data_IF_270117410942
#
_entry.id   IF_270117410942
#
_cell.length_a   1.000
_cell.length_b   1.000
_cell.length_c   1.000
_cell.angle_alpha   90.00
_cell.angle_beta   90.00
_cell.angle_gamma   90.00
#
_symmetry.space_group_name_H-M   'P 1'
#
loop_
_entity.id
_entity.type
_entity.pdbx_description
1 polymer ?
#
# COMPACT_ATOMS: atom_id res chain seq x y z
N UNK A 1 -34.85 -24.31 -21.96
CA UNK A 1 -34.17 -23.37 -21.13
C UNK A 1 -32.33 -22.93 -21.17
N UNK A 2 -32.63 -21.83 -21.43
CA UNK A 2 -31.06 -21.41 -21.34
C UNK A 2 -30.58 -20.84 -19.91
N UNK A 3 -29.18 -21.40 -20.06
CA UNK A 3 -28.64 -21.01 -18.91
C UNK A 3 -27.65 -20.09 -19.24
N UNK A 4 -28.20 -18.76 -17.88
CA UNK A 4 -27.27 -17.50 -18.56
C UNK A 4 -26.22 -17.70 -17.95
N UNK A 5 -25.13 -17.96 -18.66
CA UNK A 5 -23.75 -17.51 -18.03
C UNK A 5 -23.55 -16.69 -17.49
N UNK A 6 -23.25 -16.33 -16.14
CA UNK A 6 -23.18 -14.76 -15.40
C UNK A 6 -21.53 -14.50 -15.58
N UNK A 7 -20.95 -13.84 -15.44
CA UNK A 7 -19.80 -13.32 -15.59
C UNK A 7 -18.84 -13.75 -14.59
N UNK A 8 -18.08 -14.49 -15.13
CA UNK A 8 -16.84 -15.26 -14.36
C UNK A 8 -16.74 -14.26 -13.35
N UNK A 9 -17.17 -14.53 -11.79
CA UNK A 9 -16.25 -14.31 -10.36
C UNK A 9 -14.27 -14.19 -10.30
N UNK A 10 -14.09 -14.95 -11.63
CA UNK A 10 -12.25 -15.01 -11.70
C UNK A 10 -11.80 -13.09 -11.85
N UNK A 11 -12.58 -12.04 -12.32
CA UNK A 11 -11.70 -10.82 -12.67
C UNK A 11 -11.97 -10.14 -11.38
N UNK A 12 -13.08 -10.56 -10.22
CA UNK A 12 -13.64 -9.53 -9.06
C UNK A 12 -12.49 -9.12 -8.62
N UNK A 13 -11.30 -9.87 -8.18
CA UNK A 13 -10.31 -10.38 -6.85
C UNK A 13 -8.92 -10.27 -7.47
N UNK A 14 -8.26 -9.00 -8.54
CA UNK A 14 -6.94 -9.29 -8.41
C UNK A 14 -6.46 -8.49 -7.86
N UNK A 15 -5.23 -8.17 -7.05
CA UNK A 15 -4.20 -7.81 -6.27
C UNK A 15 -3.87 -6.91 -7.46
N UNK A 16 -3.80 -5.44 -6.99
CA UNK A 16 -3.06 -4.35 -7.37
C UNK A 16 -1.78 -3.70 -6.65
N UNK A 17 -0.89 -3.40 -6.91
CA UNK A 17 0.10 -2.98 -6.02
C UNK A 17 0.15 -0.79 -6.59
N UNK A 18 0.26 -0.32 -5.87
CA UNK A 18 0.77 0.79 -5.70
C UNK A 18 2.11 1.14 -6.00
N UNK A 19 2.33 2.55 -6.82
CA UNK A 19 4.08 3.34 -6.65
C UNK A 19 3.87 3.61 -5.50
N UNK A 20 3.37 3.67 -4.11
CA UNK A 20 3.79 3.63 -2.66
C UNK A 20 4.55 2.23 -2.34
N UNK A 21 3.91 1.18 -2.95
CA UNK A 21 4.33 0.08 -2.55
C UNK A 21 5.55 -0.18 -2.84
N UNK A 22 5.97 0.20 -4.59
CA UNK A 22 6.96 -0.04 -4.82
C UNK A 22 8.58 0.75 -3.95
N UNK A 23 7.68 2.11 -4.16
CA UNK A 23 8.87 3.09 -3.13
C UNK A 23 9.04 2.71 -1.77
N UNK A 24 8.06 2.00 -1.06
CA UNK A 24 8.40 1.65 0.40
C UNK A 24 9.45 0.22 0.27
N UNK A 25 9.14 -0.61 -0.96
CA UNK A 25 10.15 -1.71 -0.63
C UNK A 25 11.38 -1.23 -1.32
N UNK A 26 11.98 -0.32 -1.84
CA UNK A 26 12.78 0.37 -2.71
C UNK A 26 13.13 1.75 -1.79
N UNK A 27 13.13 2.07 -0.52
CA UNK A 27 13.50 3.33 -0.14
C UNK A 27 14.36 3.79 0.72
N UNK A 28 15.30 2.38 0.73
CA UNK A 28 17.04 2.63 0.64
C UNK A 28 17.97 3.21 -0.78
N UNK A 29 17.01 2.57 -1.54
CA UNK A 29 17.62 3.34 -2.81
C UNK A 29 16.99 4.54 -3.37
N UNK A 30 15.55 4.82 -2.96
CA UNK A 30 14.51 6.06 -3.12
C UNK A 30 15.95 7.60 -2.96
N UNK A 31 15.79 7.97 -4.11
CA UNK A 31 16.48 9.43 -3.37
C UNK A 31 15.31 10.46 -4.34
N UNK A 32 14.38 10.63 -5.03
CA UNK A 32 13.51 11.22 -5.42
C UNK A 32 11.75 10.35 -5.76
N UNK A 33 11.23 11.41 -5.77
CA UNK A 33 9.78 10.84 -6.14
C UNK A 33 8.70 11.49 -6.59
N UNK A 34 8.04 11.41 -7.28
CA UNK A 34 6.26 11.77 -7.89
C UNK A 34 5.76 11.09 -7.67
N UNK A 35 4.36 10.58 -6.60
CA UNK A 35 3.43 10.16 -6.55
C UNK A 35 2.20 10.88 -6.33
N UNK A 36 1.75 11.83 -7.27
CA UNK A 36 0.49 12.30 -7.14
C UNK A 36 -0.74 11.22 -6.78
N UNK A 37 -0.91 10.35 -7.41
CA UNK A 37 -2.17 9.36 -7.32
C UNK A 37 -2.43 8.35 -6.56
N UNK A 38 -0.92 7.16 -6.40
CA UNK A 38 -0.86 5.82 -5.61
C UNK A 38 -1.99 5.21 -5.99
N UNK A 39 -2.40 4.79 -7.30
CA UNK A 39 -3.76 4.22 -8.30
C UNK A 39 -2.78 2.67 -7.68
N UNK A 40 -4.02 1.82 -7.16
CA UNK A 40 -3.42 0.16 -7.18
C UNK A 40 -3.86 -0.17 -8.73
N UNK A 41 -2.79 -0.06 -9.43
CA UNK A 41 -2.86 -0.21 -10.73
C UNK A 41 -1.76 -1.19 -10.97
N UNK A 42 -0.68 -1.78 -10.69
CA UNK A 42 0.75 -2.60 -10.88
C UNK A 42 0.44 -4.10 -10.90
N UNK A 43 1.01 -4.36 -11.78
CA UNK A 43 1.20 -6.20 -11.35
C UNK A 43 2.38 -6.36 -12.05
N UNK A 44 2.96 -5.69 -12.92
CA UNK A 44 3.92 -6.48 -13.95
C UNK A 44 4.95 -5.03 -13.92
N UNK A 45 6.25 -6.17 -14.12
CA UNK A 45 7.54 -4.71 -14.28
C UNK A 45 8.18 -5.06 -15.61
N UNK A 46 8.60 -4.44 -16.34
CA UNK A 46 9.55 -4.54 -17.11
C UNK A 46 10.34 -3.46 -17.56
N UNK A 47 11.51 -3.72 -18.19
CA UNK A 47 12.62 -2.70 -19.47
C UNK A 47 11.70 -2.40 -19.99
N UNK A 48 12.13 -0.46 -20.04
CA UNK A 48 11.64 -0.02 -21.02
C UNK A 48 12.24 0.23 -21.85
N UNK A 49 12.04 0.38 -23.43
CA UNK A 49 12.63 0.48 -24.62
C UNK A 49 12.06 1.57 -25.59
N UNK A 50 13.00 2.15 -26.15
CA UNK A 50 12.02 3.07 -28.02
C UNK A 50 11.07 2.50 -28.10
N UNK A 51 9.86 2.63 -28.26
CA UNK A 51 9.05 1.92 -29.27
C UNK A 51 7.91 1.02 -28.62
N UNK A 52 8.69 0.94 -27.12
CA UNK A 52 7.36 -0.18 -26.47
C UNK A 52 6.37 0.74 -26.40
N UNK A 53 5.02 -0.31 -26.09
CA UNK A 53 3.47 -0.14 -26.04
C UNK A 53 3.62 -0.09 -24.28
N UNK A 54 3.36 0.66 -23.80
CA UNK A 54 2.97 1.24 -22.31
C UNK A 54 1.78 0.53 -21.88
N UNK A 55 2.04 -0.19 -21.11
CA UNK A 55 0.49 -0.49 -20.01
C UNK A 55 0.58 0.39 -19.00
N UNK A 56 -0.63 0.34 -18.52
CA UNK A 56 -1.15 1.36 -17.21
C UNK A 56 -1.02 0.09 -15.78
N UNK A 57 -0.72 -1.24 -15.82
CA UNK A 57 -0.58 -1.97 -15.12
C UNK A 57 0.90 -2.84 -14.96
N UNK A 58 2.23 -1.97 -15.85
CA UNK A 58 3.29 -1.89 -15.71
C UNK A 58 3.53 -0.98 -15.35
N UNK A 59 4.91 -1.19 -14.07
CA UNK A 59 5.91 -0.44 -13.80
C UNK A 59 7.17 -0.58 -14.53
N UNK A 60 7.57 0.49 -15.44
CA UNK A 60 8.84 0.48 -15.88
C UNK A 60 9.66 0.93 -15.48
N UNK A 61 11.10 0.56 -15.97
CA UNK A 61 12.47 0.74 -15.37
C UNK A 61 13.06 1.31 -16.52
N UNK A 62 14.00 2.05 -16.55
CA UNK A 62 15.01 2.96 -17.88
C UNK A 62 15.76 3.69 -17.13
N UNK A 63 17.05 3.98 -17.68
CA UNK A 63 17.62 5.20 -17.55
C UNK A 63 16.76 6.46 -17.15
N UNK A 64 17.38 7.08 -15.99
CA UNK A 64 16.68 8.09 -15.56
C UNK A 64 16.81 9.50 -16.54
N UNK A 65 17.77 9.87 -17.49
CA UNK A 65 18.48 10.55 -17.71
C UNK A 65 17.34 10.57 -19.78
N UNK A 66 16.93 9.66 -19.61
CA UNK A 66 15.73 9.28 -20.56
C UNK A 66 14.53 10.37 -20.27
N UNK A 67 14.16 10.70 -18.88
CA UNK A 67 13.23 11.17 -18.61
C UNK A 67 13.58 13.04 -18.31
N UNK A 68 14.50 12.58 -17.23
CA UNK A 68 15.30 13.95 -16.47
C UNK A 68 16.59 14.01 -17.16
N UNK A 69 17.12 14.72 -18.26
CA UNK A 69 18.53 14.88 -18.32
C UNK A 69 19.68 15.53 -17.09
N UNK A 70 18.74 16.08 -16.45
CA UNK A 70 19.81 16.42 -15.21
C UNK A 70 20.17 15.10 -14.07
N UNK A 71 19.70 14.13 -14.31
CA UNK A 71 19.98 13.03 -13.26
C UNK A 71 20.67 11.90 -14.19
N UNK A 72 22.02 11.79 -14.29
CA UNK A 72 22.80 11.11 -15.18
C UNK A 72 22.96 9.86 -14.03
N UNK A 73 22.99 8.81 -14.90
CA UNK A 73 23.65 7.67 -13.96
C UNK A 73 22.64 6.69 -12.82
N UNK A 74 21.28 6.95 -13.43
CA UNK A 74 20.62 6.68 -12.11
C UNK A 74 19.24 5.95 -12.88
N UNK A 75 18.35 5.13 -11.82
CA UNK A 75 17.67 4.46 -13.02
C UNK A 75 16.14 4.87 -12.22
N UNK A 76 14.68 4.87 -13.02
CA UNK A 76 13.87 5.50 -12.87
C UNK A 76 13.10 4.42 -13.17
N UNK A 77 11.84 3.97 -12.32
CA UNK A 77 10.30 3.30 -11.84
C UNK A 77 9.40 4.33 -12.14
N UNK A 78 8.63 3.94 -13.51
CA UNK A 78 7.86 4.82 -13.94
C UNK A 78 6.56 4.24 -13.74
N UNK A 79 5.31 4.38 -13.78
CA UNK A 79 4.07 3.89 -14.00
C UNK A 79 3.24 5.11 -14.26
N UNK A 80 2.73 5.24 -15.45
CA UNK A 80 1.76 6.77 -15.83
C UNK A 80 2.46 7.69 -15.29
N UNK A 81 2.03 8.75 -14.52
CA UNK A 81 2.42 10.25 -14.28
C UNK A 81 3.39 9.83 -13.19
N UNK A 82 3.34 8.51 -12.00
CA UNK A 82 4.03 8.14 -10.77
C UNK A 82 5.35 8.15 -11.15
N UNK A 83 6.23 8.26 -10.59
CA UNK A 83 7.93 8.12 -10.95
C UNK A 83 8.76 7.91 -9.86
N UNK A 84 9.55 7.13 -9.26
CA UNK A 84 10.44 6.39 -8.13
C UNK A 84 11.81 6.72 -8.92
N UNK A 85 12.41 7.57 -8.33
CA UNK A 85 14.33 7.71 -8.81
C UNK A 85 14.54 6.90 -8.06
N UNK A 86 16.09 6.13 -8.25
CA UNK A 86 16.83 5.23 -7.44
C UNK A 86 18.42 5.31 -7.82
N UNK A 87 18.92 5.72 -6.87
CA UNK A 87 20.20 5.16 -7.06
C UNK A 87 21.11 3.96 -6.79
N UNK A 88 21.30 3.27 -7.79
CA UNK A 88 21.25 1.66 -7.76
C UNK A 88 22.36 1.21 -8.84
N UNK A 89 23.26 0.60 -8.77
CA UNK A 89 24.50 -0.11 -9.85
C UNK A 89 23.92 -0.38 -11.12
N UNK A 90 22.19 -1.27 -10.67
CA UNK A 90 22.23 -1.85 -12.07
C UNK A 90 20.43 -1.71 -12.43
N UNK A 91 19.58 -1.30 -13.90
CA UNK A 91 18.40 -1.40 -14.10
C UNK A 91 18.49 -2.81 -14.03
N UNK A 92 18.91 -4.12 -13.56
CA UNK A 92 18.51 -4.98 -13.45
C UNK A 92 18.12 -5.25 -12.26
N UNK A 93 19.13 -5.08 -10.89
CA UNK A 93 19.20 -4.92 -9.72
C UNK A 93 17.90 -4.81 -9.43
N UNK A 94 17.48 -3.46 -9.66
CA UNK A 94 16.07 -2.91 -9.70
C UNK A 94 14.92 -3.50 -10.14
N UNK A 95 15.50 -3.88 -11.22
CA UNK A 95 13.87 -5.13 -11.92
C UNK A 95 13.88 -6.08 -10.87
N UNK A 96 14.78 -6.78 -10.41
CA UNK A 96 14.60 -8.35 -9.70
C UNK A 96 14.29 -7.65 -8.35
N UNK A 97 14.34 -6.49 -7.72
CA UNK A 97 13.65 -5.98 -6.09
C UNK A 97 11.86 -5.77 -6.52
N UNK A 98 11.86 -5.11 -7.79
CA UNK A 98 10.44 -4.91 -8.19
C UNK A 98 9.65 -5.88 -8.76
N UNK A 99 10.61 -6.95 -8.63
CA UNK A 99 9.65 -8.06 -9.50
C UNK A 99 9.36 -9.14 -8.46
N UNK A 100 10.36 -8.94 -7.51
CA UNK A 100 10.05 -9.64 -6.17
C UNK A 100 9.24 -8.95 -5.06
N UNK A 101 9.30 -7.97 -5.25
CA UNK A 101 7.80 -7.37 -4.60
C UNK A 101 6.85 -7.86 -4.89
N UNK A 102 6.43 -7.64 -6.13
CA UNK A 102 5.05 -7.71 -6.94
C UNK A 102 4.75 -9.20 -6.61
N UNK A 103 6.05 -10.00 -6.86
CA UNK A 103 5.80 -11.76 -6.37
C UNK A 103 5.22 -11.77 -4.89
N UNK A 104 6.23 -11.61 -4.22
CA UNK A 104 5.62 -11.54 -2.86
C UNK A 104 4.22 -11.01 -2.52
N UNK A 105 3.76 -9.88 -2.90
CA UNK A 105 2.38 -9.18 -2.55
C UNK A 105 1.17 -9.98 -2.80
N UNK A 106 1.55 -11.00 -4.32
CA UNK A 106 0.65 -11.87 -5.41
C UNK A 106 0.14 -12.63 -3.99
N UNK A 107 1.32 -13.36 -3.86
CA UNK A 107 1.64 -14.50 -3.04
C UNK A 107 0.86 -14.43 -1.23
N UNK A 108 0.96 -13.04 -0.58
CA UNK A 108 0.30 -12.85 0.09
C UNK A 108 -1.24 -12.49 0.18
N UNK A 109 -1.67 -11.99 -0.76
CA UNK A 109 -2.84 -12.07 -1.38
C UNK A 109 -3.85 -13.13 -1.41
N UNK A 110 -3.20 -14.59 -2.10
CA UNK A 110 -3.23 -15.83 -1.80
C UNK A 110 -3.23 -16.35 -0.88
N UNK A 111 -2.57 -15.85 0.27
CA UNK A 111 -2.82 -16.76 1.45
C UNK A 111 -3.60 -15.85 2.21
N UNK A 112 -3.93 -14.80 2.05
CA UNK A 112 -5.37 -13.95 2.94
C UNK A 112 -6.07 -14.75 2.57
N UNK A 113 -6.61 -15.10 0.89
CA UNK A 113 -7.96 -14.85 0.77
C UNK A 113 -7.82 -16.84 1.36
N UNK A 114 -6.81 -17.51 1.29
CA UNK A 114 -6.64 -18.99 2.19
C UNK A 114 -7.28 -18.83 3.39
N UNK A 115 -6.76 -17.97 4.10
CA UNK A 115 -7.02 -17.65 5.64
C UNK A 115 -8.52 -17.24 6.02
N UNK A 116 -9.09 -16.35 5.00
CA UNK A 116 -10.72 -15.64 4.94
C UNK A 116 -11.52 -17.24 4.70
N UNK A 117 -10.94 -18.39 3.40
CA UNK A 117 -11.94 -19.35 3.39
C UNK A 117 -11.57 -20.14 4.47
N UNK A 118 -10.40 -20.34 5.55
CA UNK A 118 -10.82 -21.29 6.74
C UNK A 118 -11.15 -20.83 7.16
N UNK A 119 -11.87 -19.51 7.38
CA UNK A 119 -12.45 -18.75 8.35
C UNK A 119 -11.69 -18.30 9.53
N UNK A 120 -10.52 -17.80 9.24
CA UNK A 120 -9.68 -17.47 10.62
C UNK A 120 -9.91 -16.09 10.78
N UNK A 121 -9.68 -15.67 11.97
CA UNK A 121 -9.63 -14.47 12.43
C UNK A 121 -9.49 -13.57 12.22
N UNK A 122 -10.21 -12.06 12.85
CA UNK A 122 -9.77 -10.87 12.13
C UNK A 122 -8.24 -10.35 12.33
N UNK A 123 -7.98 -10.95 13.44
CA UNK A 123 -6.27 -11.03 14.38
C UNK A 123 -5.35 -11.26 13.82
N UNK A 124 -5.66 -12.98 13.31
CA UNK A 124 -4.39 -14.06 12.40
C UNK A 124 -4.50 -12.90 10.70
N UNK A 125 -5.75 -12.41 9.95
CA UNK A 125 -5.53 -11.60 9.12
C UNK A 125 -4.53 -10.24 9.20
N UNK A 126 -4.76 -9.27 9.97
CA UNK A 126 -3.89 -8.60 10.64
C UNK A 126 -2.39 -8.91 11.15
N UNK A 127 -2.19 -9.92 11.70
CA UNK A 127 -0.94 -10.21 11.95
C UNK A 127 -0.40 -10.04 10.29
N UNK A 128 -0.90 -11.20 9.66
CA UNK A 128 -0.07 -11.26 8.44
C UNK A 128 0.21 -9.94 7.51
N UNK A 129 -0.90 -9.04 7.65
CA UNK A 129 -0.84 -7.71 6.78
C UNK A 129 0.29 -7.00 7.74
N UNK A 130 0.57 -6.69 8.88
CA UNK A 130 1.84 -6.65 9.67
C UNK A 130 2.66 -6.82 9.36
N UNK A 131 2.90 -8.74 8.95
CA UNK A 131 4.09 -9.37 8.73
C UNK A 131 4.72 -8.52 7.15
N UNK A 132 3.61 -8.66 6.30
CA UNK A 132 4.16 -8.23 4.95
C UNK A 132 4.76 -6.79 4.87
N UNK A 133 4.24 -5.93 5.73
CA UNK A 133 4.07 -4.53 5.64
C UNK A 133 5.49 -3.76 6.97
N UNK A 134 5.55 -5.20 7.30
CA UNK A 134 6.91 -4.73 8.56
C UNK A 134 6.81 -3.52 9.22
N UNK A 135 5.05 -3.27 9.38
CA UNK A 135 4.70 -2.14 10.11
C UNK A 135 3.17 -2.80 10.99
N UNK A 136 3.19 -2.01 12.09
CA UNK A 136 2.20 -1.91 13.14
C UNK A 136 0.78 -1.60 12.52
N UNK A 137 -0.21 -2.52 11.74
CA UNK A 137 -1.73 -2.57 11.46
C UNK A 137 -2.62 -2.60 12.72
N UNK A 138 -3.39 -1.29 12.48
CA UNK A 138 -4.41 -1.21 13.40
C UNK A 138 -5.61 -1.49 12.23
N UNK A 139 -6.91 -2.08 12.69
CA UNK A 139 -8.05 -2.29 12.39
C UNK A 139 -9.36 -1.44 13.13
N UNK A 140 -9.75 -0.76 12.49
CA UNK A 140 -10.94 0.17 13.15
C UNK A 140 -12.23 -0.11 12.96
N UNK A 141 -13.39 0.37 13.78
CA UNK A 141 -14.64 0.72 12.53
C UNK A 141 -14.84 1.95 12.08
N UNK A 142 -15.60 2.29 11.81
CA UNK A 142 -16.45 4.07 11.56
C UNK A 142 -16.32 4.97 12.69
N UNK A 143 -16.91 3.80 13.94
CA UNK A 143 -16.60 4.98 15.31
C UNK A 143 -15.41 4.84 15.76
N UNK A 144 -14.10 4.93 15.77
CA UNK A 144 -12.87 4.63 15.51
C UNK A 144 -12.81 3.50 16.81
N UNK A 145 -13.66 2.48 17.20
CA UNK A 145 -12.82 1.56 17.92
C UNK A 145 -12.60 0.41 17.41
N UNK A 146 -11.30 0.09 18.23
CA UNK A 146 -10.51 -0.79 17.67
C UNK A 146 -10.84 -2.63 17.65
N UNK A 147 -10.33 -2.94 16.76
CA UNK A 147 -10.90 -4.09 16.37
C UNK A 147 -10.02 -5.22 16.11
N UNK A 148 -8.61 -4.95 15.85
CA UNK A 148 -7.82 -5.98 15.85
C UNK A 148 -6.27 -4.72 15.54
N UNK A 149 -5.50 -5.46 16.01
CA UNK A 149 -3.97 -4.78 16.12
C UNK A 149 -2.95 -5.91 16.31
N UNK A 150 -2.02 -5.39 15.56
CA UNK A 150 -1.24 -6.66 14.97
C UNK A 150 0.51 -5.58 14.83
N UNK A 151 1.89 -6.87 14.97
CA UNK A 151 3.04 -5.52 14.27
C UNK A 151 3.29 -5.04 15.49
N UNK A 152 3.15 -4.87 17.10
CA UNK A 152 3.68 -4.06 18.10
C UNK A 152 5.37 -4.10 17.89
N UNK A 153 5.70 -5.48 17.32
CA UNK A 153 7.10 -5.39 17.64
C UNK A 153 8.38 -4.46 16.39
N UNK A 154 7.52 -3.96 15.44
CA UNK A 154 8.14 -3.11 14.26
C UNK A 154 7.55 -1.91 14.99
N UNK A 155 7.19 -1.37 16.08
CA UNK A 155 7.14 -0.02 16.56
C UNK A 155 8.41 0.64 16.67
N UNK A 156 8.95 0.22 17.48
CA UNK A 156 10.41 1.03 17.89
C UNK A 156 10.93 1.62 16.88
N UNK A 157 10.41 1.76 15.26
CA UNK A 157 11.36 2.60 14.46
C UNK A 157 10.66 3.82 13.69
N UNK A 158 9.10 3.63 14.31
CA UNK A 158 8.57 4.80 14.28
C UNK A 158 7.45 5.61 14.93
N UNK A 159 6.84 4.90 16.16
CA UNK A 159 6.10 4.65 17.03
C UNK A 159 6.38 5.16 18.21
N UNK A 160 6.22 6.41 19.02
CA UNK A 160 6.61 6.21 20.62
C UNK A 160 6.01 5.15 20.82
N UNK A 161 6.38 3.70 21.50
CA UNK A 161 5.83 2.61 22.35
C UNK A 161 4.52 2.91 22.96
N UNK A 162 5.09 3.96 24.35
CA UNK A 162 3.55 4.95 24.56
C UNK A 162 2.63 4.89 24.34
N UNK A 163 2.63 5.19 22.81
CA UNK A 163 1.49 5.26 21.59
C UNK A 163 0.59 4.05 21.69
N UNK A 164 1.77 2.78 21.34
CA UNK A 164 1.13 1.55 21.02
C UNK A 164 0.63 1.19 22.45
N UNK A 165 1.42 1.09 23.50
CA UNK A 165 0.46 0.79 25.06
C UNK A 165 -0.99 1.47 25.36
N UNK A 166 -1.29 2.74 24.47
CA UNK A 166 -2.92 3.14 24.49
C UNK A 166 -3.85 2.61 24.00
N UNK A 167 -3.51 1.63 22.99
CA UNK A 167 -4.57 1.32 22.05
C UNK A 167 -4.76 -0.21 22.68
N UNK A 168 -5.86 -0.29 22.84
CA UNK A 168 -6.73 -1.58 23.19
C UNK A 168 -8.25 -1.99 22.42
N UNK A 169 -7.89 -3.39 22.20
CA UNK A 169 -9.10 -3.92 21.21
C UNK A 169 -10.47 -3.62 22.46
N UNK A 170 -11.53 -3.26 21.23
CA UNK A 170 -12.93 -2.72 21.46
C UNK A 170 -13.05 -1.60 22.85
N UNK A 171 -11.62 -0.87 22.73
CA UNK A 171 -11.56 0.35 22.99
C UNK A 171 -11.40 1.70 21.58
N UNK A 172 -12.35 2.53 22.38
CA UNK A 172 -11.90 3.86 21.47
C UNK A 172 -10.56 4.26 21.19
N UNK A 173 -10.56 4.60 20.34
CA UNK A 173 -8.95 5.57 19.72
C UNK A 173 -8.95 6.80 20.58
N UNK A 174 -7.77 7.20 21.42
CA UNK A 174 -7.75 8.51 21.97
C UNK A 174 -8.08 9.65 20.77
N UNK A 175 -8.84 10.59 21.52
CA UNK A 175 -9.57 11.65 20.73
C UNK A 175 -8.38 12.52 20.62
N UNK A 176 -7.23 12.72 20.71
CA UNK A 176 -6.12 13.38 20.22
C UNK A 176 -5.31 12.45 18.92
N UNK A 177 -5.69 11.42 18.78
CA UNK A 177 -4.85 10.57 17.61
C UNK A 177 -6.25 10.48 16.50
N UNK A 178 -8.09 10.37 17.05
CA UNK A 178 -8.81 10.67 15.96
C UNK A 178 -9.30 11.80 15.36
N UNK A 179 -9.00 12.62 15.83
CA UNK A 179 -9.31 14.55 15.28
C UNK A 179 -8.03 14.67 14.45
N UNK A 180 -6.96 14.43 14.20
CA UNK A 180 -6.12 14.42 12.98
C UNK A 180 -6.66 13.70 11.67
N UNK A 181 -7.19 11.66 12.34
CA UNK A 181 -7.18 11.21 11.25
C UNK A 181 -8.36 11.80 10.74
N UNK A 182 -9.44 12.20 10.81
CA UNK A 182 -10.97 12.81 11.18
C UNK A 182 -10.27 14.15 9.63
N UNK A 183 -9.44 14.77 10.12
CA UNK A 183 -9.48 15.91 9.17
C UNK A 183 -8.86 15.59 7.88
N UNK A 184 -7.86 14.31 8.12
CA UNK A 184 -7.27 14.00 6.78
C UNK A 184 -8.21 13.05 6.12
N UNK A 185 -8.77 12.42 6.84
CA UNK A 185 -10.15 11.88 6.05
C UNK A 185 -10.71 12.74 5.37
N UNK A 186 -11.15 13.89 5.71
CA UNK A 186 -12.04 14.63 5.22
C UNK A 186 -11.42 15.67 3.88
N UNK A 187 -10.17 15.99 4.02
CA UNK A 187 -9.66 16.45 2.81
C UNK A 187 -9.37 15.94 1.90
N UNK A 188 -9.48 14.45 2.01
CA UNK A 188 -9.89 13.26 1.20
C UNK A 188 -10.64 12.23 0.70
N UNK A 189 -11.44 12.72 0.92
CA UNK A 189 -13.01 12.31 0.59
C UNK A 189 -13.17 11.58 -0.93
N UNK A 190 -12.71 12.63 -1.56
CA UNK A 190 -12.89 11.81 -3.03
C UNK A 190 -11.49 11.24 -3.77
N UNK A 191 -10.53 10.92 -2.62
CA UNK A 191 -9.55 10.03 -3.09
C UNK A 191 -9.82 8.79 -1.97
N UNK A 192 -10.46 7.88 -3.10
CA UNK A 192 -10.46 6.32 -2.74
C UNK A 192 -9.20 5.49 -2.70
N UNK A 193 -8.09 6.40 -2.76
CA UNK A 193 -6.94 5.55 -2.80
C UNK A 193 -5.88 5.27 -1.27
N UNK A 194 -4.98 4.39 -1.18
CA UNK A 194 -4.46 4.64 0.26
C UNK A 194 -3.69 5.73 -0.13
N UNK A 195 -3.27 6.42 0.82
CA UNK A 195 -2.87 7.64 1.41
C UNK A 195 -1.54 7.77 2.43
N UNK A 196 -0.70 9.03 2.54
CA UNK A 196 0.14 9.15 3.20
C UNK A 196 -0.14 10.59 4.23
N UNK A 197 -0.25 9.65 5.44
CA UNK A 197 -0.91 10.83 6.66
C UNK A 197 0.02 11.16 7.71
N UNK A 198 0.65 12.51 8.38
CA UNK A 198 1.80 12.50 8.83
C UNK A 198 0.51 13.16 10.13
N UNK A 199 1.03 12.39 11.07
CA UNK A 199 0.53 12.71 12.41
C UNK A 199 1.16 13.77 13.50
N UNK A 200 0.73 15.15 13.63
CA UNK A 200 1.70 16.33 14.11
C UNK A 200 2.11 15.59 15.53
N UNK A 201 1.21 14.68 16.34
CA UNK A 201 1.68 14.28 17.69
C UNK A 201 2.77 12.97 16.97
N UNK A 202 3.29 12.79 16.50
CA UNK A 202 4.03 11.34 16.33
C UNK A 202 5.49 12.38 15.65
N UNK A 203 6.87 11.81 15.98
CA UNK A 203 7.64 12.56 16.01
C UNK A 203 7.76 12.90 14.05
N UNK A 204 8.27 13.88 13.78
CA UNK A 204 8.56 14.54 12.73
C UNK A 204 9.07 13.68 11.45
N UNK A 205 9.12 12.40 11.48
CA UNK A 205 9.23 11.45 10.50
C UNK A 205 7.83 9.88 10.44
N UNK A 206 7.13 9.85 11.00
CA UNK A 206 6.56 9.11 11.39
C UNK A 206 5.10 9.28 10.19
N UNK A 207 4.94 8.35 9.23
CA UNK A 207 3.97 8.49 8.39
C UNK A 207 3.16 7.15 8.72
N UNK A 208 1.87 7.54 8.52
CA UNK A 208 0.72 6.86 8.26
C UNK A 208 0.04 6.60 7.16
N UNK A 209 0.05 5.26 6.80
CA UNK A 209 -0.33 4.94 5.60
C UNK A 209 -2.05 4.62 5.56
N UNK A 210 -3.04 5.23 5.23
CA UNK A 210 -4.67 5.36 5.58
C UNK A 210 -5.14 4.23 4.32
N UNK A 211 -5.66 2.90 4.64
CA UNK A 211 -5.82 2.14 3.76
C UNK A 211 -7.64 1.95 3.66
N UNK A 212 -8.41 2.70 2.69
CA UNK A 212 -10.11 2.77 2.96
C UNK A 212 -10.43 1.52 2.30
N UNK A 213 -10.71 0.59 2.82
CA UNK A 213 -11.92 0.03 2.36
C UNK A 213 -12.83 -0.29 1.79
N UNK A 214 -13.91 0.17 0.73
CA UNK A 214 -14.95 0.13 -0.02
C UNK A 214 -15.91 -0.96 0.43
N UNK A 215 -15.71 -1.97 0.87
CA UNK A 215 -16.23 -3.12 1.16
C UNK A 215 -17.43 -2.97 2.30
N UNK A 216 -17.51 -2.21 2.85
CA UNK A 216 -18.56 -1.85 4.12
C UNK A 216 -19.93 -1.11 3.51
N UNK A 217 -20.18 -0.98 1.85
CA UNK A 217 -21.41 0.38 1.49
C UNK A 217 -22.24 -0.71 1.34
N UNK A 218 -22.47 -2.32 1.76
CA UNK A 218 -23.59 -2.62 1.50
C UNK A 218 -24.52 -3.47 2.88
N UNK A 219 -24.71 -2.86 3.65
CA UNK A 219 -25.21 -3.19 4.99
C UNK A 219 -25.61 -2.25 5.91
N UNK A 220 -26.68 -1.53 5.22
CA UNK A 220 -27.16 -0.33 6.13
C UNK A 220 -28.52 -0.32 5.46
N UNK A 221 -29.49 -1.16 4.58
CA UNK A 221 -30.81 -1.13 4.73
C UNK A 221 -31.88 -2.32 5.15
N UNK A 222 -31.95 -2.50 6.56
CA UNK A 222 -33.08 -3.21 7.48
C UNK A 222 -33.36 -2.10 8.41
#
# INVERSE_FOLDING_TARGET
MRRVSGPRTEEIFKMYLSMWIIRDNLKEYAIDSHISGGEMSIRNVSLLFRGDNVSPHTVYICPSEDFIPTMKNRVICVNRNDYLVVDCGSMEEIYEKVQYTIDRYLEWDLHVRDLIDAHCSLQDITQEAANIFQEMVVVMNSGFILKSIAGRQYIEKTVPAEYADQLRIEEGMPLDHVVPVVKSLQSNLTNRNSYYFQEPILKKNSLFRIFLSTAFSGASAL
#
